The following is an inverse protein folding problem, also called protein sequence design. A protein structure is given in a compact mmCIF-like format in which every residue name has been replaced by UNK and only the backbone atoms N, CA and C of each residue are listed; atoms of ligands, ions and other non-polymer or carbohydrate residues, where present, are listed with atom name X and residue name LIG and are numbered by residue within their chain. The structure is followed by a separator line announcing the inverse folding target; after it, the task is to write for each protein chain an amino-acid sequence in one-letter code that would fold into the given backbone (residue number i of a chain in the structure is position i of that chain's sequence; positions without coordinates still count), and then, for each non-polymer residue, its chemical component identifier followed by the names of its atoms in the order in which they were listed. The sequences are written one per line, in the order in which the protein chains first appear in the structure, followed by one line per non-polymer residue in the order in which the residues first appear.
data_IF_980991863454
#
_entry.id   IF_980991863454
#
_cell.length_a   1.000
_cell.length_b   1.000
_cell.length_c   1.000
_cell.angle_alpha   90.00
_cell.angle_beta   90.00
_cell.angle_gamma   90.00
#
_symmetry.space_group_name_H-M   'P 1'
#
loop_
_entity.id
_entity.type
_entity.pdbx_description
1 polymer ?
#
# COMPACT_ATOMS: atom_id res chain seq x y z
N UNK A 1 1.20 -2.11 3.26
CA UNK A 1 1.40 -0.78 3.26
C UNK A 1 0.28 -0.55 1.98
N UNK A 2 -0.53 0.63 1.96
CA UNK A 2 -1.41 0.84 0.54
C UNK A 2 -1.24 2.70 0.04
N UNK A 3 -1.79 2.69 -0.77
CA UNK A 3 -1.33 4.11 -1.35
C UNK A 3 -0.56 3.94 -2.52
N UNK A 4 0.02 4.94 -2.64
CA UNK A 4 0.63 4.96 -4.65
C UNK A 4 2.00 3.65 -3.94
N UNK A 5 2.42 3.04 -5.11
CA UNK A 5 3.33 2.66 -5.14
C UNK A 5 5.04 3.77 -4.67
N UNK A 6 5.21 3.90 -4.19
CA UNK A 6 6.49 5.19 -4.04
C UNK A 6 6.43 5.75 -3.13
N UNK A 7 7.12 7.27 -2.60
CA UNK A 7 6.79 8.09 -1.63
C UNK A 7 5.83 8.32 -0.46
N UNK A 8 4.74 8.65 -1.34
CA UNK A 8 3.63 8.77 -0.76
C UNK A 8 3.25 7.01 -0.40
N UNK A 9 3.52 6.18 0.04
CA UNK A 9 2.37 4.90 0.33
C UNK A 9 2.41 5.30 2.00
N UNK A 10 1.38 4.48 2.33
CA UNK A 10 0.74 4.60 4.02
C UNK A 10 0.69 3.07 4.26
N UNK A 11 1.76 2.96 5.51
CA UNK A 11 1.96 2.28 6.43
C UNK A 11 0.37 2.33 6.89
N UNK A 12 0.03 1.05 7.16
CA UNK A 12 -1.51 1.22 7.68
C UNK A 12 -0.84 0.20 9.39
N UNK A 13 -0.49 1.48 10.09
CA UNK A 13 -0.16 0.75 11.39
C UNK A 13 -1.22 0.18 12.57
N UNK A 14 -2.43 0.62 11.58
CA UNK A 14 -3.56 0.28 13.01
C UNK A 14 -3.86 -1.24 12.15
N UNK A 15 -3.46 -1.83 11.55
CA UNK A 15 -3.95 -3.45 10.89
C UNK A 15 -2.64 -4.76 11.13
N UNK A 16 -1.21 -3.89 11.52
CA UNK A 16 -0.65 -4.56 12.04
C UNK A 16 -0.52 -5.64 13.11
N UNK A 17 0.12 -6.86 12.80
CA UNK A 17 -0.39 -7.99 13.99
C UNK A 17 -0.01 -9.22 13.80
N UNK A 18 0.29 -9.95 15.03
CA UNK A 18 1.03 -11.20 14.96
C UNK A 18 0.08 -11.94 15.60
N UNK A 19 -0.08 -13.13 14.87
CA UNK A 19 -1.56 -14.22 14.94
C UNK A 19 -2.41 -13.25 15.52
N UNK A 20 -3.31 -12.26 14.77
CA UNK A 20 -4.34 -11.28 15.40
C UNK A 20 -4.31 -10.65 16.68
N UNK A 21 -2.80 -10.73 17.76
CA UNK A 21 -2.58 -9.60 18.65
C UNK A 21 -2.08 -8.50 17.64
N UNK A 22 -2.66 -7.17 17.78
CA UNK A 22 -2.39 -5.93 17.21
C UNK A 22 -1.13 -5.60 17.74
N UNK A 23 -0.51 -5.10 16.79
CA UNK A 23 0.84 -4.63 17.89
C UNK A 23 0.56 -2.83 18.74
N UNK A 24 -0.58 -2.24 18.22
CA UNK A 24 -0.89 -0.98 18.61
C UNK A 24 -1.90 -1.37 20.36
N UNK A 25 -2.69 -2.26 19.74
CA UNK A 25 -2.59 -2.83 21.85
C UNK A 25 -1.88 -3.16 22.63
N UNK A 26 -0.64 -3.34 22.32
CA UNK A 26 1.09 -3.32 22.93
C UNK A 26 1.42 -2.20 23.55
N UNK A 27 1.42 -0.81 21.95
CA UNK A 27 2.15 -0.34 21.71
C UNK A 27 1.23 1.16 21.13
N UNK A 28 0.45 1.55 21.71
CA UNK A 28 -0.24 2.87 20.92
C UNK A 28 -0.07 3.96 20.12
N UNK A 29 1.27 4.41 20.06
CA UNK A 29 2.21 5.04 19.51
C UNK A 29 2.76 4.68 18.29
N UNK A 30 2.74 2.98 18.21
CA UNK A 30 3.64 2.21 16.87
C UNK A 30 3.21 3.69 15.93
N UNK A 31 4.59 3.53 15.04
CA UNK A 31 4.95 4.27 13.85
C UNK A 31 4.32 5.76 14.39
N UNK A 32 4.23 6.48 15.60
CA UNK A 32 4.28 7.66 15.31
C UNK A 32 5.25 8.10 15.64
N UNK A 33 5.07 9.22 15.98
CA UNK A 33 6.76 10.26 16.31
C UNK A 33 7.04 9.86 17.93
N UNK A 34 6.32 9.66 18.87
CA UNK A 34 6.33 9.51 20.14
C UNK A 34 6.45 7.74 20.65
N UNK A 35 6.99 7.29 19.30
CA UNK A 35 7.10 5.82 19.47
C UNK A 35 8.38 5.42 20.34
N UNK A 36 8.71 5.10 21.15
CA UNK A 36 10.18 4.31 21.75
C UNK A 36 10.64 3.59 21.06
N UNK A 37 9.98 2.66 20.02
CA UNK A 37 10.40 1.94 19.07
C UNK A 37 10.96 2.47 18.14
N UNK A 38 10.79 3.25 17.27
CA UNK A 38 10.88 4.00 16.50
C UNK A 38 9.87 3.19 14.90
N UNK A 39 9.29 2.16 15.42
CA UNK A 39 8.63 1.69 14.11
C UNK A 39 8.51 2.42 12.64
N UNK A 40 8.42 3.41 12.64
CA UNK A 40 8.09 4.81 11.58
C UNK A 40 9.38 4.59 10.89
N UNK A 41 10.49 4.58 11.01
CA UNK A 41 11.87 4.21 10.18
C UNK A 41 11.53 2.63 9.46
N UNK A 42 10.76 2.14 9.57
CA UNK A 42 10.59 0.31 9.01
C UNK A 42 10.21 0.62 7.86
N UNK A 43 8.84 1.68 7.60
CA UNK A 43 8.54 1.90 6.88
C UNK A 43 9.60 2.97 5.66
N UNK A 44 9.75 4.09 6.41
CA UNK A 44 11.50 4.87 5.81
C UNK A 44 11.69 3.64 4.55
N UNK A 45 12.87 2.91 5.74
CA UNK A 45 13.72 2.11 4.82
C UNK A 45 12.65 1.75 3.97
N UNK A 46 11.37 1.02 3.89
CA UNK A 46 10.29 0.10 2.75
C UNK A 46 10.74 0.72 1.24
N UNK A 47 10.79 2.77 1.66
CA UNK A 47 10.40 3.60 0.72
C UNK A 47 11.67 3.68 -0.21
N UNK A 48 12.90 3.87 0.98
CA UNK A 48 14.29 4.24 0.28
C UNK A 48 14.92 3.16 -0.09
N UNK A 49 14.64 1.71 -0.13
CA UNK A 49 14.73 0.53 -0.14
C UNK A 49 15.05 0.11 -1.68
N UNK A 50 14.06 1.02 -2.68
CA UNK A 50 14.17 1.11 -4.23
C UNK A 50 15.47 2.00 -4.67
N UNK A 51 15.43 2.97 -3.91
CA UNK A 51 16.41 4.26 -4.17
C UNK A 51 18.19 3.20 -3.94
N UNK A 52 18.10 2.92 -2.35
CA UNK A 52 19.27 2.17 -2.48
C UNK A 52 19.77 0.77 -3.13
N UNK A 53 18.78 -0.04 -3.85
CA UNK A 53 18.88 -1.17 -4.46
C UNK A 53 19.78 -0.50 -6.22
N UNK A 54 18.84 0.41 -6.27
CA UNK A 54 19.20 1.43 -7.60
C UNK A 54 20.50 1.99 -7.25
N UNK A 55 21.04 2.33 -6.40
CA UNK A 55 22.00 3.22 -6.10
C UNK A 55 23.36 2.08 -6.54
N UNK A 56 23.26 0.70 -5.68
CA UNK A 56 24.05 -0.22 -5.63
C UNK A 56 23.91 -1.30 -6.55
N UNK A 57 23.10 -1.63 -7.85
CA UNK A 57 22.88 -2.63 -8.95
C UNK A 57 22.67 -1.32 -9.98
N UNK A 58 22.20 -0.52 -9.94
CA UNK A 58 21.46 0.53 -11.34
C UNK A 58 19.68 0.02 -11.49
N UNK A 59 19.16 -1.36 -10.82
CA UNK A 59 17.81 -1.59 -11.03
C UNK A 59 17.33 -2.24 -9.85
N UNK A 60 16.40 -2.18 -9.80
CA UNK A 60 15.06 -3.65 -9.42
C UNK A 60 15.06 -4.16 -10.22
N UNK A 61 14.80 -5.69 -9.84
CA UNK A 61 14.05 -7.28 -10.52
C UNK A 61 14.16 -7.99 -10.00
N UNK A 62 14.87 -8.68 -8.88
CA UNK A 62 14.45 -9.90 -8.35
C UNK A 62 13.42 -10.01 -7.58
N UNK A 63 12.90 -9.08 -6.52
CA UNK A 63 11.33 -8.82 -5.75
C UNK A 63 10.45 -8.51 -6.20
N UNK A 64 10.19 -7.39 -7.48
CA UNK A 64 9.56 -7.09 -8.49
C UNK A 64 8.69 -8.66 -9.19
N UNK A 65 9.45 -9.36 -9.84
CA UNK A 65 9.60 -10.48 -10.52
C UNK A 65 8.95 -11.31 -9.57
N UNK A 66 9.26 -11.46 -8.03
CA UNK A 66 8.49 -12.41 -7.47
C UNK A 66 7.57 -12.32 -7.18
N UNK A 67 7.12 -10.48 -6.68
CA UNK A 67 5.30 -10.15 -6.57
C UNK A 67 4.53 -10.25 -7.72
N UNK A 68 5.29 -10.11 -8.87
CA UNK A 68 4.50 -10.40 -9.76
C UNK A 68 4.03 -11.81 -10.21
N UNK A 69 5.10 -13.02 -10.17
CA UNK A 69 4.56 -13.95 -10.19
C UNK A 69 3.36 -14.68 -9.06
N UNK A 70 3.75 -14.37 -7.67
CA UNK A 70 2.66 -14.30 -6.88
C UNK A 70 1.38 -13.78 -7.22
N UNK A 71 1.40 -12.88 -7.63
CA UNK A 71 -0.02 -11.81 -8.44
C UNK A 71 -0.50 -12.27 -9.22
N UNK A 72 -0.07 -13.40 -10.43
CA UNK A 72 -0.19 -14.34 -11.73
C UNK A 72 -0.52 -15.62 -11.08
N UNK A 73 0.11 -16.23 -10.25
CA UNK A 73 -0.56 -17.16 -9.64
C UNK A 73 -1.75 -17.38 -8.77
N UNK A 74 -1.95 -15.93 -8.41
CA UNK A 74 -3.60 -15.37 -7.74
C UNK A 74 -4.84 -15.54 -8.77
N UNK A 75 -4.40 -15.04 -9.47
CA UNK A 75 -5.08 -15.11 -11.17
C UNK A 75 -5.52 -16.03 -11.76
N UNK A 76 -4.43 -16.53 -12.04
CA UNK A 76 -4.57 -18.09 -12.83
C UNK A 76 -4.79 -19.23 -12.25
N UNK A 77 -4.89 -19.74 -11.27
CA UNK A 77 -5.54 -20.39 -10.08
C UNK A 77 -6.74 -20.31 -9.37
N UNK A 78 -7.24 -18.70 -9.64
CA UNK A 78 -8.45 -18.61 -8.94
C UNK A 78 -8.41 -18.77 -7.68
N UNK A 79 -7.36 -18.01 -6.79
CA UNK A 79 -7.54 -18.80 -5.47
C UNK A 79 -8.33 -17.79 -4.15
N UNK A 80 -8.98 -16.71 -5.09
CA UNK A 80 -9.30 -15.50 -4.51
C UNK A 80 -8.64 -14.83 -3.25
N UNK A 81 -7.02 -14.94 -3.38
CA UNK A 81 -6.23 -14.25 -2.58
C UNK A 81 -6.35 -13.11 -2.41
N UNK A 82 -5.86 -12.54 -1.47
CA UNK A 82 -6.03 -10.94 -0.75
C UNK A 82 -4.85 -9.95 -0.90
N UNK A 83 -4.67 -9.21 -1.91
CA UNK A 83 -3.38 -8.43 -2.49
C UNK A 83 -3.14 -7.04 -2.64
N UNK A 84 -2.48 -6.38 -1.91
CA UNK A 84 -2.14 -4.36 -2.17
C UNK A 84 -1.96 -4.20 -3.64
N UNK A 85 -2.84 -3.97 -4.67
CA UNK A 85 -2.93 -3.72 -5.86
C UNK A 85 -3.58 -2.42 -6.47
N UNK A 86 -3.20 -2.02 -7.15
CA UNK A 86 -3.48 -0.85 -8.20
C UNK A 86 -4.92 -1.06 -8.43
N UNK A 87 -6.21 -0.10 -8.02
CA UNK A 87 -7.11 -0.12 -8.29
C UNK A 87 -8.05 0.97 -8.29
N UNK A 88 -9.18 1.45 -8.92
CA UNK A 88 -9.64 2.67 -9.12
C UNK A 88 -10.29 2.99 -7.23
N UNK A 89 -10.37 4.10 -6.89
CA UNK A 89 -10.47 3.89 -5.08
C UNK A 89 -11.85 4.91 -5.36
N UNK A 90 -11.81 5.31 -6.15
CA UNK A 90 -13.44 6.22 -6.25
C UNK A 90 -14.69 5.60 -4.93
N UNK A 91 -15.03 6.37 -3.93
CA UNK A 91 -15.92 6.32 -3.36
C UNK A 91 -15.65 4.84 -2.24
N UNK A 92 -14.04 4.80 -2.35
CA UNK A 92 -13.39 3.97 -1.37
C UNK A 92 -13.13 5.26 -0.12
N UNK A 93 -13.02 4.92 1.35
CA UNK A 93 -12.34 5.84 2.11
C UNK A 93 -12.62 7.23 2.20
N UNK A 94 -14.12 7.68 1.66
CA UNK A 94 -14.46 8.85 1.43
C UNK A 94 -13.58 9.77 0.24
N UNK A 95 -12.95 9.13 -0.85
CA UNK A 95 -11.82 9.70 -1.57
C UNK A 95 -13.02 9.77 -2.96
N UNK A 96 -12.78 10.80 -3.66
CA UNK A 96 -13.78 10.54 -4.87
C UNK A 96 -13.32 11.38 -6.28
N UNK A 97 -11.71 10.94 -5.95
CA UNK A 97 -11.13 11.26 -7.20
C UNK A 97 -10.52 10.14 -7.89
N UNK A 98 -10.51 10.64 -9.52
CA UNK A 98 -10.71 9.10 -10.62
C UNK A 98 -8.97 8.48 -10.92
N UNK A 99 -8.54 8.37 -9.57
CA UNK A 99 -7.46 7.95 -9.38
C UNK A 99 -7.17 6.46 -9.31
N UNK A 100 -5.98 5.78 -9.51
CA UNK A 100 -5.65 4.26 -8.67
C UNK A 100 -4.71 4.44 -8.01
N UNK A 101 -4.89 3.82 -6.64
CA UNK A 101 -3.78 3.51 -5.94
C UNK A 101 -4.09 2.19 -5.32
N UNK A 102 -3.26 1.54 -4.50
CA UNK A 102 -2.59 0.46 -4.13
C UNK A 102 -3.71 0.20 -2.74
N UNK A 103 -4.91 -0.83 -3.07
CA UNK A 103 -5.88 -1.14 -2.02
C UNK A 103 -5.84 -2.66 -1.67
N UNK A 104 -6.36 -3.34 -0.61
CA UNK A 104 -6.12 -4.72 -0.64
C UNK A 104 -7.57 -5.58 -1.35
N UNK A 105 -7.01 -6.35 -2.16
CA UNK A 105 -7.76 -6.68 -3.35
C UNK A 105 -8.14 -8.13 -3.12
N UNK A 106 -9.51 -8.56 -3.57
CA UNK A 106 -9.33 -9.73 -3.88
C UNK A 106 -9.23 -10.16 -5.18
N UNK A 107 -8.09 -10.68 -5.45
CA UNK A 107 -7.94 -11.41 -6.81
C UNK A 107 -8.32 -12.49 -7.39
N UNK A 108 -9.02 -12.89 -8.50
CA UNK A 108 -9.22 -13.92 -9.37
C UNK A 108 -9.01 -14.18 -10.38
N UNK A 109 -9.70 -15.46 -10.98
CA UNK A 109 -9.34 -15.06 -12.84
C UNK A 109 -10.14 -13.87 -13.61
N UNK A 110 -10.98 -13.69 -13.43
CA UNK A 110 -11.53 -12.16 -13.76
C UNK A 110 -10.61 -10.44 -13.05
N UNK A 111 -9.81 -10.83 -12.43
CA UNK A 111 -8.71 -10.06 -11.91
C UNK A 111 -9.40 -9.39 -10.60
N UNK A 112 -9.61 -7.95 -10.34
CA UNK A 112 -9.96 -7.66 -9.19
C UNK A 112 -11.17 -8.08 -8.77
N UNK A 113 -11.79 -8.78 -7.85
CA UNK A 113 -13.22 -9.02 -7.71
C UNK A 113 -13.62 -8.36 -6.68
N UNK A 114 -13.46 -7.91 -5.66
CA UNK A 114 -13.57 -7.01 -4.59
C UNK A 114 -12.53 -6.31 -4.16
N UNK A 115 -12.87 -5.10 -3.35
CA UNK A 115 -11.80 -4.08 -2.71
C UNK A 115 -12.63 -4.14 -1.32
N UNK A 116 -11.29 -4.48 -0.38
CA UNK A 116 -11.39 -4.61 1.12
C UNK A 116 -11.30 -3.15 1.60
N UNK A 117 -12.87 -2.62 2.52
CA UNK A 117 -12.38 -1.91 3.39
C UNK A 117 -11.96 -1.46 4.80
N UNK A 118 -10.60 -1.66 4.34
CA UNK A 118 -10.08 -1.43 5.85
C UNK A 118 -10.14 -0.61 7.00
N UNK A 119 -10.62 -0.87 8.29
CA UNK A 119 -11.21 0.23 8.99
C UNK A 119 -9.25 1.03 9.11
N UNK A 120 -9.24 2.43 9.15
CA UNK A 120 -7.89 3.37 9.00
C UNK A 120 -7.78 4.23 10.12
N UNK A 121 -7.03 4.29 10.63
CA UNK A 121 -6.54 6.01 11.73
C UNK A 121 -7.17 7.21 10.91
N UNK A 122 -7.42 8.13 11.31
CA UNK A 122 -7.41 9.53 10.83
C UNK A 122 -6.21 9.74 9.86
N UNK A 123 -5.21 9.55 10.73
CA UNK A 123 -3.61 10.00 10.76
C UNK A 123 -3.42 9.23 9.03
N UNK A 124 -3.90 7.72 9.06
CA UNK A 124 -3.52 6.98 8.17
C UNK A 124 -4.41 7.29 6.75
N UNK A 125 -5.73 7.49 7.23
CA UNK A 125 -6.95 8.26 6.07
C UNK A 125 -5.78 8.93 5.68
N UNK A 126 -5.74 10.59 6.41
CA UNK A 126 -4.74 11.25 5.75
C UNK A 126 -3.86 11.54 4.65
N UNK A 127 -2.61 10.72 5.28
CA UNK A 127 -2.18 10.13 4.48
C UNK A 127 -2.61 9.46 3.19
N UNK A 128 -3.62 8.54 3.04
CA UNK A 128 -3.95 8.17 1.88
C UNK A 128 -4.50 9.41 0.81
N UNK A 129 -5.41 10.02 1.54
CA UNK A 129 -5.69 11.14 1.24
C UNK A 129 -4.63 11.96 0.29
N UNK A 130 -3.39 12.21 1.15
CA UNK A 130 -2.79 13.07 0.70
C UNK A 130 -1.53 12.40 -0.98
N UNK A 131 -1.81 10.79 -0.63
CA UNK A 131 -1.15 10.08 -2.02
C UNK A 131 -2.10 10.11 -3.55
N UNK A 132 -3.81 10.13 -2.89
CA UNK A 132 -4.33 10.49 -3.78
C UNK A 132 -4.63 11.65 -4.62
N UNK A 133 -4.17 12.63 -3.60
CA UNK A 133 -3.82 14.18 -4.59
C UNK A 133 -2.33 14.09 -5.51
N UNK A 134 -1.58 13.45 -4.78
CA UNK A 134 -0.24 13.05 -5.46
C UNK A 134 -0.56 12.77 -6.80
N UNK A 135 -1.32 11.60 -6.95
CA UNK A 135 -1.43 10.64 -8.13
C UNK A 135 -2.69 11.74 -9.07
N UNK A 136 -3.67 12.31 -8.34
CA UNK A 136 -4.56 13.17 -9.62
C UNK A 136 -3.82 14.41 -10.08
N UNK A 137 -2.66 15.03 -9.23
CA UNK A 137 -2.27 16.01 -9.51
C UNK A 137 -1.07 15.90 -11.25
N UNK A 138 -0.40 14.00 -10.98
CA UNK A 138 0.17 13.71 -11.98
C UNK A 138 -0.49 13.56 -12.84
N UNK A 139 -1.78 12.74 -12.84
CA UNK A 139 -2.65 12.50 -13.96
C UNK A 139 -3.28 13.47 -14.66
N UNK A 140 -3.81 14.13 -13.98
CA UNK A 140 -4.37 16.01 -14.80
C UNK A 140 -3.00 15.90 -15.76
N UNK A 141 -1.80 16.08 -15.76
CA UNK A 141 -0.87 16.62 -16.17
C UNK A 141 -1.00 15.90 -17.65
N UNK A 142 -1.24 14.70 -17.35
CA UNK A 142 -1.15 14.01 -18.66
C UNK A 142 -1.85 14.34 -19.89
N UNK A 143 -1.42 14.29 -20.96
CA UNK A 143 -1.77 14.64 -22.37
C UNK A 143 -1.80 13.12 -23.21
N UNK A 144 -3.26 12.85 -23.83
CA UNK A 144 -3.00 11.60 -24.34
C UNK A 144 -3.49 11.52 -25.94
#
# INVERSE_FOLDING_TARGET
IIGEHGDTSVPVWSGVNVAGVRLRDVNDDIGRKNDSESFNLIHKQVVDSAYEIIRLKGYTSWAIGLSVAKLCQSLIRNVHSVHAVSTAIKGFHGLDQDVFLSLPCVLGENGVSHVIKQPLREEELLQLRKSAKTMDDVIKSLKF
#
